data_IF_024756301022
#
_entry.id   IF_024756301022
#
_cell.length_a   1.000
_cell.length_b   1.000
_cell.length_c   1.000
_cell.angle_alpha   90.00
_cell.angle_beta   90.00
_cell.angle_gamma   90.00
#
_symmetry.space_group_name_H-M   'P 1'
#
loop_
_entity.id
_entity.type
_entity.pdbx_description
1 polymer ?
#
# COMPACT_ATOMS: atom_id res chain seq x y z
N UNK A 1 25.31 -26.17 -42.67
CA UNK A 1 24.33 -26.60 -43.36
C UNK A 1 23.47 -25.89 -44.27
N UNK A 2 23.10 -26.16 -45.51
CA UNK A 2 22.16 -25.52 -46.08
C UNK A 2 20.65 -26.36 -46.38
N UNK A 3 19.79 -25.76 -45.94
CA UNK A 3 19.01 -25.77 -45.43
C UNK A 3 18.04 -25.82 -46.55
N UNK A 4 17.80 -27.51 -46.89
CA UNK A 4 17.12 -27.13 -48.69
C UNK A 4 15.89 -27.32 -48.34
N UNK A 5 14.57 -26.59 -49.24
CA UNK A 5 13.25 -26.57 -48.87
C UNK A 5 12.48 -27.60 -49.59
N UNK A 6 11.45 -28.27 -49.02
CA UNK A 6 10.53 -29.13 -50.04
C UNK A 6 9.77 -28.11 -50.61
N UNK A 7 9.58 -28.11 -51.47
CA UNK A 7 8.66 -27.78 -52.95
C UNK A 7 8.39 -26.88 -54.27
N UNK A 8 9.76 -26.58 -54.32
CA UNK A 8 9.77 -25.71 -56.06
C UNK A 8 11.66 -26.01 -55.91
N UNK A 9 11.57 -26.14 -57.36
CA UNK A 9 13.15 -26.43 -58.05
C UNK A 9 13.50 -24.77 -58.50
N UNK A 10 13.47 -23.98 -57.08
CA UNK A 10 14.14 -22.46 -57.35
C UNK A 10 15.12 -22.43 -56.64
N UNK A 11 16.39 -21.22 -57.06
CA UNK A 11 17.57 -21.17 -56.28
C UNK A 11 17.99 -20.18 -55.54
N UNK A 12 16.47 -19.29 -55.43
CA UNK A 12 16.59 -18.36 -54.85
C UNK A 12 15.20 -18.11 -54.51
N UNK A 13 14.77 -17.34 -53.45
CA UNK A 13 13.74 -16.77 -52.80
C UNK A 13 13.23 -15.60 -52.11
N UNK A 14 12.03 -15.09 -51.83
CA UNK A 14 12.05 -14.10 -50.94
C UNK A 14 12.31 -14.08 -49.71
N UNK A 15 12.79 -13.55 -49.19
CA UNK A 15 13.34 -13.76 -47.31
C UNK A 15 11.52 -14.02 -46.77
N UNK A 16 10.67 -13.01 -47.29
CA UNK A 16 9.55 -13.02 -46.62
C UNK A 16 8.74 -14.05 -46.86
N UNK A 17 9.14 -15.02 -48.08
CA UNK A 17 8.83 -16.36 -47.60
C UNK A 17 8.66 -17.49 -47.15
N UNK A 18 10.19 -17.48 -47.05
CA UNK A 18 10.19 -18.05 -45.61
C UNK A 18 10.51 -17.77 -44.53
N UNK A 19 9.92 -16.84 -44.48
CA UNK A 19 9.89 -16.03 -42.77
C UNK A 19 7.97 -16.55 -42.08
N UNK A 20 7.43 -16.41 -43.44
CA UNK A 20 5.94 -17.08 -43.21
C UNK A 20 5.58 -18.45 -43.42
N UNK A 21 6.53 -19.58 -43.88
CA UNK A 21 6.52 -20.51 -43.79
C UNK A 21 7.58 -21.36 -42.51
N UNK A 22 7.97 -20.79 -41.86
CA UNK A 22 9.09 -21.15 -40.68
C UNK A 22 7.72 -20.86 -39.65
N UNK A 23 7.02 -19.38 -39.47
CA UNK A 23 5.89 -19.23 -38.82
C UNK A 23 5.09 -19.86 -38.80
N UNK A 24 4.25 -20.43 -39.73
CA UNK A 24 3.15 -21.59 -39.86
C UNK A 24 3.64 -22.85 -39.01
N UNK A 25 5.02 -23.52 -39.83
CA UNK A 25 5.09 -24.50 -39.09
C UNK A 25 5.49 -24.54 -37.48
N UNK A 26 5.73 -22.98 -37.00
CA UNK A 26 5.91 -23.10 -35.16
C UNK A 26 4.62 -22.88 -34.91
N UNK A 27 3.42 -22.30 -35.22
CA UNK A 27 2.14 -22.27 -34.82
C UNK A 27 1.47 -23.61 -35.30
N UNK A 28 1.89 -24.32 -36.33
CA UNK A 28 1.33 -25.64 -36.21
C UNK A 28 2.07 -26.71 -34.92
N UNK A 29 3.52 -26.73 -34.80
CA UNK A 29 4.18 -27.30 -33.93
C UNK A 29 3.43 -26.88 -32.37
N UNK A 30 3.25 -25.68 -32.25
CA UNK A 30 2.52 -25.08 -30.82
C UNK A 30 1.44 -25.44 -30.61
N UNK A 31 0.23 -26.09 -31.80
CA UNK A 31 -1.04 -26.41 -31.93
C UNK A 31 -1.80 -25.07 -31.72
N UNK A 32 -1.46 -23.95 -31.67
CA UNK A 32 -2.78 -22.89 -31.72
C UNK A 32 -3.18 -22.75 -33.33
N UNK A 33 -4.75 -23.18 -32.98
CA UNK A 33 -5.17 -23.04 -34.23
C UNK A 33 -6.00 -21.54 -34.70
N UNK A 34 -5.61 -20.95 -35.22
CA UNK A 34 -5.88 -19.18 -35.76
C UNK A 34 -6.79 -19.60 -36.31
N UNK A 35 -8.02 -18.93 -35.91
CA UNK A 35 -8.75 -18.61 -36.61
C UNK A 35 -8.85 -17.30 -37.10
N UNK A 36 -9.83 -16.90 -38.18
CA UNK A 36 -9.56 -15.56 -38.53
C UNK A 36 -10.40 -14.62 -37.59
N UNK A 37 -9.75 -14.35 -37.01
CA UNK A 37 -10.59 -12.84 -36.28
C UNK A 37 -10.64 -11.43 -36.77
N UNK A 38 -11.51 -10.82 -37.36
CA UNK A 38 -11.64 -9.78 -37.83
C UNK A 38 -11.29 -8.85 -36.67
N UNK A 39 -10.73 -7.41 -37.11
CA UNK A 39 -9.88 -6.41 -36.61
C UNK A 39 -10.74 -6.25 -35.17
N UNK A 40 -9.80 -6.33 -34.02
CA UNK A 40 -9.93 -5.34 -32.86
C UNK A 40 -9.00 -5.65 -31.93
N UNK A 41 -8.12 -4.72 -31.74
CA UNK A 41 -6.86 -4.71 -30.78
C UNK A 41 -6.64 -5.14 -29.60
N UNK A 42 -6.48 -6.25 -28.78
CA UNK A 42 -5.91 -6.42 -27.54
C UNK A 42 -5.16 -7.89 -27.35
N UNK A 43 -3.38 -7.53 -26.63
CA UNK A 43 -2.60 -8.05 -26.38
C UNK A 43 -3.16 -9.04 -25.25
N UNK A 44 -3.20 -10.41 -24.85
CA UNK A 44 -3.72 -11.44 -24.35
C UNK A 44 -2.18 -11.75 -24.24
N UNK A 45 -1.41 -11.19 -22.83
CA UNK A 45 -0.53 -11.28 -21.74
C UNK A 45 -0.61 -12.60 -21.30
N UNK A 46 0.63 -13.06 -21.30
CA UNK A 46 0.82 -14.62 -20.87
C UNK A 46 -0.04 -15.15 -19.37
N UNK A 47 0.14 -15.90 -19.26
CA UNK A 47 -0.14 -16.88 -18.01
C UNK A 47 0.48 -16.72 -16.79
N UNK A 48 0.42 -16.26 -15.86
CA UNK A 48 1.07 -16.37 -14.40
C UNK A 48 0.00 -16.05 -13.32
N UNK A 49 0.02 -17.59 -12.48
CA UNK A 49 -1.31 -17.23 -11.67
C UNK A 49 -1.06 -16.65 -10.21
N UNK A 50 -0.47 -15.29 -9.87
CA UNK A 50 -0.21 -14.93 -8.59
C UNK A 50 -0.24 -13.59 -8.23
N UNK A 51 -1.61 -12.88 -8.02
CA UNK A 51 -1.45 -11.79 -6.81
C UNK A 51 -2.25 -10.71 -8.64
N UNK A 52 -3.38 -11.08 -8.49
CA UNK A 52 -4.49 -10.54 -9.14
C UNK A 52 -5.14 -9.77 -7.59
N UNK A 53 -4.30 -8.73 -7.07
CA UNK A 53 -4.83 -7.74 -5.91
C UNK A 53 -5.77 -6.90 -6.66
N UNK A 54 -6.96 -7.14 -8.15
CA UNK A 54 -7.73 -6.11 -8.42
C UNK A 54 -7.94 -4.67 -7.41
N UNK A 55 -7.74 -4.29 -6.68
CA UNK A 55 -7.98 -2.87 -6.36
C UNK A 55 -8.62 -2.43 -8.08
N UNK A 56 -9.95 -2.32 -7.57
CA UNK A 56 -10.45 -2.03 -8.89
C UNK A 56 -9.42 -0.46 -10.24
N UNK A 57 -9.63 -0.68 -10.98
CA UNK A 57 -9.31 0.17 -12.21
C UNK A 57 -9.79 1.24 -12.35
N UNK A 58 -10.51 1.74 -10.78
CA UNK A 58 -10.77 3.16 -11.03
C UNK A 58 -9.33 4.11 -11.37
N UNK A 59 -9.47 4.34 -12.17
CA UNK A 59 -8.63 5.49 -12.84
C UNK A 59 -8.41 6.25 -11.68
N UNK A 60 -7.28 6.18 -11.12
CA UNK A 60 -6.74 7.68 -9.73
C UNK A 60 -6.34 8.75 -10.89
N UNK A 61 -6.92 9.57 -10.25
CA UNK A 61 -6.21 11.25 -10.44
C UNK A 61 -4.98 10.99 -10.42
N UNK A 62 -4.31 11.50 -11.38
CA UNK A 62 -2.99 11.72 -12.04
C UNK A 62 -2.71 12.93 -10.69
N UNK A 63 -2.03 12.62 -9.54
CA UNK A 63 -1.87 13.74 -8.93
C UNK A 63 -0.42 14.22 -8.94
N UNK A 64 0.43 13.45 -9.38
CA UNK A 64 1.76 13.73 -9.98
C UNK A 64 2.12 14.17 -11.35
N UNK A 65 2.97 15.15 -11.07
CA UNK A 65 3.40 15.59 -12.73
C UNK A 65 4.35 14.40 -12.85
N UNK A 66 4.54 14.11 -14.53
CA UNK A 66 5.26 13.23 -15.25
C UNK A 66 6.85 13.60 -14.65
N UNK A 67 7.11 14.82 -14.66
CA UNK A 67 8.52 14.87 -14.42
C UNK A 67 8.62 14.43 -13.04
N UNK A 68 7.62 14.20 -12.04
CA UNK A 68 8.10 14.01 -10.49
C UNK A 68 7.93 12.68 -10.47
N UNK A 69 7.17 11.49 -11.39
CA UNK A 69 7.34 10.06 -11.68
C UNK A 69 8.85 9.61 -12.06
N UNK A 70 9.11 10.39 -13.00
CA UNK A 70 10.36 9.58 -13.15
C UNK A 70 11.62 10.14 -12.36
N UNK A 71 11.56 11.26 -11.83
CA UNK A 71 12.69 11.50 -10.15
C UNK A 71 12.15 10.31 -9.66
N UNK A 72 11.14 9.92 -8.70
CA UNK A 72 10.61 8.98 -7.86
C UNK A 72 11.44 7.31 -8.58
N UNK A 73 10.76 7.04 -10.09
CA UNK A 73 11.73 5.67 -10.63
C UNK A 73 12.88 5.87 -10.45
N UNK A 74 13.65 7.16 -10.72
CA UNK A 74 15.15 6.88 -10.69
C UNK A 74 15.58 6.83 -9.49
N UNK A 75 15.07 7.47 -8.73
CA UNK A 75 15.49 7.22 -7.09
C UNK A 75 15.67 5.75 -6.65
N UNK A 76 14.47 4.93 -7.23
CA UNK A 76 14.26 3.90 -7.02
C UNK A 76 15.13 2.64 -7.62
N UNK A 77 15.74 3.23 -8.95
CA UNK A 77 16.61 2.53 -9.75
C UNK A 77 15.36 1.83 -10.74
N UNK A 78 14.25 2.02 -11.00
CA UNK A 78 13.31 2.01 -11.70
C UNK A 78 13.31 2.16 -13.44
N UNK A 79 12.65 1.56 -14.18
CA UNK A 79 12.89 1.57 -15.70
C UNK A 79 11.89 3.17 -15.65
N UNK A 80 12.15 3.84 -16.48
CA UNK A 80 10.75 5.30 -16.41
C UNK A 80 10.40 5.54 -17.42
N UNK A 81 9.82 4.25 -17.98
CA UNK A 81 9.34 4.13 -19.00
C UNK A 81 9.11 2.56 -19.41
N UNK A 82 8.35 1.78 -19.44
CA UNK A 82 8.62 -0.33 -20.22
C UNK A 82 7.77 0.21 -22.11
N UNK A 83 8.11 -0.63 -22.66
CA UNK A 83 7.76 -0.49 -24.15
C UNK A 83 6.22 -0.62 -23.80
N UNK A 84 5.39 -0.17 -25.30
CA UNK A 84 3.92 0.32 -25.33
C UNK A 84 2.91 0.98 -23.43
N UNK A 85 3.75 0.75 -22.55
CA UNK A 85 3.36 2.09 -21.36
C UNK A 85 2.95 3.29 -21.73
N UNK A 86 1.95 3.82 -21.11
CA UNK A 86 2.09 5.31 -21.41
C UNK A 86 1.86 6.07 -20.13
N UNK A 87 1.89 7.42 -20.11
CA UNK A 87 2.70 8.42 -18.61
C UNK A 87 1.61 8.00 -17.73
N UNK A 88 0.52 7.29 -17.94
CA UNK A 88 -0.49 6.95 -16.39
C UNK A 88 -0.47 6.06 -16.13
N UNK A 89 0.34 4.38 -17.19
CA UNK A 89 0.71 3.53 -16.71
C UNK A 89 1.77 3.43 -16.01
N UNK A 90 2.97 4.67 -16.28
CA UNK A 90 4.13 4.58 -15.52
C UNK A 90 3.82 4.80 -14.21
N UNK A 91 3.07 5.96 -13.97
CA UNK A 91 2.43 6.71 -12.58
C UNK A 91 2.21 5.59 -11.78
N UNK A 92 0.78 4.71 -12.28
CA UNK A 92 0.16 3.56 -11.67
C UNK A 92 1.26 2.57 -11.52
N UNK A 93 2.36 2.04 -12.17
CA UNK A 93 3.55 1.53 -11.84
C UNK A 93 4.00 1.79 -10.21
N UNK A 94 4.64 3.11 -10.49
CA UNK A 94 5.05 3.90 -9.63
C UNK A 94 4.90 3.76 -8.23
N UNK A 95 3.28 4.17 -8.26
CA UNK A 95 2.45 4.25 -6.78
C UNK A 95 2.34 2.49 -6.49
N UNK A 96 1.96 1.21 -7.31
CA UNK A 96 1.96 -0.21 -6.98
C UNK A 96 3.76 0.04 -6.10
N UNK A 97 4.87 0.28 -6.71
CA UNK A 97 6.13 0.38 -6.06
C UNK A 97 5.77 0.78 -4.44
N UNK A 98 5.98 1.86 -4.49
CA UNK A 98 5.22 2.85 -3.26
C UNK A 98 5.03 2.35 -2.20
N UNK A 99 3.98 1.54 -2.22
CA UNK A 99 2.72 0.45 -1.65
C UNK A 99 3.37 -0.54 -1.49
N UNK A 100 4.54 -1.19 -2.05
CA UNK A 100 4.77 -2.35 -1.69
C UNK A 100 6.02 -2.42 -1.46
N UNK A 101 7.12 -1.45 -1.53
CA UNK A 101 8.45 -0.86 -0.98
C UNK A 101 8.00 0.25 -0.06
N UNK A 102 7.39 0.60 0.93
CA UNK A 102 7.20 1.73 1.55
C UNK A 102 9.42 2.04 1.76
N UNK A 103 9.19 3.23 1.63
CA UNK A 103 10.42 4.06 1.94
C UNK A 103 10.80 3.96 3.98
N UNK A 104 11.45 2.80 4.10
CA UNK A 104 11.61 2.70 5.50
C UNK A 104 12.44 3.98 5.94
N UNK A 105 13.40 4.54 5.23
CA UNK A 105 13.96 5.56 5.81
C UNK A 105 13.71 6.76 5.83
N UNK A 106 11.59 6.91 5.68
CA UNK A 106 11.26 8.27 6.37
C UNK A 106 10.31 8.01 7.26
N UNK A 107 10.86 7.65 8.33
CA UNK A 107 10.57 7.13 9.98
C UNK A 107 8.82 7.40 10.27
N UNK A 108 8.26 8.01 9.48
CA UNK A 108 6.75 8.33 10.73
C UNK A 108 5.88 7.59 10.23
N UNK A 109 5.95 6.75 9.46
CA UNK A 109 4.76 5.65 8.99
C UNK A 109 4.62 4.60 10.29
N UNK A 110 6.36 4.17 10.24
CA UNK A 110 5.97 3.12 11.88
C UNK A 110 5.60 3.49 12.62
N UNK A 111 6.28 4.65 13.10
CA UNK A 111 5.75 5.14 14.05
C UNK A 111 4.90 5.89 14.74
N UNK A 112 3.73 5.84 13.99
CA UNK A 112 2.15 6.17 14.53
C UNK A 112 1.83 5.16 14.36
N UNK A 113 2.11 3.57 13.65
CA UNK A 113 1.28 2.30 13.92
C UNK A 113 2.19 1.64 15.09
N UNK A 114 2.95 1.56 15.15
CA UNK A 114 3.62 1.66 16.23
C UNK A 114 3.43 1.77 18.05
N UNK A 115 3.08 3.19 17.80
CA UNK A 115 2.39 4.28 18.94
C UNK A 115 0.78 3.70 18.79
N UNK A 116 0.02 3.19 18.01
CA UNK A 116 -1.43 2.99 18.54
C UNK A 116 -1.39 1.37 18.81
N UNK A 117 -0.26 0.51 18.16
CA UNK A 117 0.22 -0.87 18.63
C UNK A 117 0.40 -1.04 20.25
N UNK A 118 1.19 0.02 20.63
CA UNK A 118 1.51 0.00 21.74
C UNK A 118 0.53 0.75 22.83
N UNK A 119 -0.67 1.74 22.53
CA UNK A 119 -1.82 1.89 23.37
C UNK A 119 -2.79 0.82 23.39
N UNK A 120 -2.92 0.08 22.69
CA UNK A 120 -4.32 -0.92 22.33
C UNK A 120 -3.71 -2.15 23.29
N UNK A 121 -1.61 -2.52 23.10
CA UNK A 121 -0.84 -3.61 24.08
C UNK A 121 -1.18 -3.03 25.77
N UNK A 122 -1.66 -1.86 25.89
CA UNK A 122 -1.53 -1.32 27.11
C UNK A 122 -3.14 -1.12 27.93
N UNK A 123 -3.52 -1.50 27.15
CA UNK A 123 -5.20 -1.38 27.03
C UNK A 123 -5.61 -2.90 27.27
N UNK A 124 -4.63 -3.88 26.57
CA UNK A 124 -5.19 -5.54 26.51
C UNK A 124 -4.63 -5.57 27.97
N UNK A 125 -2.67 -5.07 28.16
CA UNK A 125 -2.56 -5.76 29.26
C UNK A 125 -3.10 -4.79 30.96
N UNK A 126 -3.83 -4.07 30.63
CA UNK A 126 -5.17 -3.46 31.79
C UNK A 126 -6.18 -4.52 32.03
N UNK A 127 -6.55 -4.63 31.10
CA UNK A 127 -7.87 -5.95 30.98
C UNK A 127 -7.64 -7.04 31.43
N UNK A 128 -6.06 -7.81 31.38
CA UNK A 128 -5.59 -8.93 31.63
C UNK A 128 -4.78 -8.81 33.04
N UNK A 129 -4.03 -7.75 33.27
CA UNK A 129 -3.79 -7.42 34.57
C UNK A 129 -4.94 -7.03 35.71
N UNK A 130 -5.76 -6.47 35.37
CA UNK A 130 -7.26 -6.23 36.20
C UNK A 130 -7.34 -7.46 37.35
N UNK A 131 -6.75 -8.26 36.71
CA UNK A 131 -7.03 -9.45 37.56
C UNK A 131 -5.80 -9.95 38.86
N UNK A 132 -4.98 -9.23 39.20
CA UNK A 132 -4.14 -9.75 40.52
C UNK A 132 -4.63 -8.37 41.41
N UNK A 133 -4.85 -9.04 42.22
CA UNK A 133 -5.62 -8.40 44.02
C UNK A 133 -3.79 -7.89 44.44
N UNK A 134 -3.98 -6.49 44.16
CA UNK A 134 -2.82 -5.51 44.81
C UNK A 134 -1.56 -4.85 44.50
N UNK A 135 -2.05 -3.55 43.57
CA UNK A 135 -0.95 -2.40 43.54
C UNK A 135 -2.17 -1.31 42.87
N UNK A 136 -2.74 -0.75 43.56
CA UNK A 136 -3.44 0.94 43.17
C UNK A 136 -2.32 1.53 43.15
N UNK A 137 -2.40 2.17 41.71
CA UNK A 137 -1.92 3.29 41.20
C UNK A 137 -2.21 4.36 41.88
N UNK A 138 -1.22 5.21 42.51
CA UNK A 138 -2.44 6.05 43.76
C UNK A 138 -2.02 7.63 42.76
N UNK A 139 -1.89 7.44 41.20
CA UNK A 139 -1.58 8.37 40.37
C UNK A 139 -2.74 9.37 39.75
N UNK A 140 -3.75 8.62 40.35
CA UNK A 140 -5.48 9.34 39.42
C UNK A 140 -6.20 9.37 40.65
N UNK A 141 -6.12 8.89 42.10
CA UNK A 141 -6.89 8.94 42.70
C UNK A 141 -7.52 10.28 43.64
N UNK A 142 -8.09 10.75 42.75
CA UNK A 142 -8.76 12.28 43.82
C UNK A 142 -9.38 12.01 44.77
N UNK A 143 -8.75 11.74 45.99
CA UNK A 143 -9.47 11.41 47.23
C UNK A 143 -10.72 12.31 47.69
N UNK A 144 -11.37 12.35 47.29
CA UNK A 144 -12.98 12.84 47.55
C UNK A 144 -13.26 12.26 49.05
N UNK A 145 -13.00 13.15 49.46
CA UNK A 145 -13.29 13.17 51.11
C UNK A 145 -14.68 13.59 51.05
N UNK A 146 -15.24 12.70 51.76
CA UNK A 146 -16.84 12.61 52.10
C UNK A 146 -16.85 13.66 53.24
N UNK A 147 -16.67 15.17 52.48
CA UNK A 147 -17.08 16.11 53.49
C UNK A 147 -18.60 15.75 54.70
N UNK A 148 -18.83 15.15 55.38
CA UNK A 148 -20.08 14.70 56.54
C UNK A 148 -19.79 16.83 57.36
N UNK A 149 -19.75 17.49 56.73
CA UNK A 149 -19.67 18.89 56.92
C UNK A 149 -21.19 19.62 57.21
N UNK A 150 -21.63 19.11 58.49
CA UNK A 150 -22.38 19.68 58.71
C UNK A 150 -22.80 21.04 59.42
N UNK A 151 -24.37 21.66 58.16
CA UNK A 151 -24.16 22.92 58.08
C UNK A 151 -23.82 23.93 59.15
N UNK A 152 -24.25 23.44 60.62
CA UNK A 152 -23.68 23.94 61.88
C UNK A 152 -22.05 24.23 62.02
N UNK A 153 -21.26 23.17 61.66
CA UNK A 153 -19.93 23.52 61.53
C UNK A 153 -19.33 23.95 60.80
N UNK A 154 -19.38 24.27 59.79
CA UNK A 154 -19.33 25.94 58.56
C UNK A 154 -20.32 27.08 59.10
N UNK A 155 -20.73 27.36 60.33
CA UNK A 155 -21.96 28.13 60.60
C UNK A 155 -21.07 28.68 62.18
N UNK A 156 -19.86 27.43 62.81
CA UNK A 156 -19.35 28.13 63.77
C UNK A 156 -17.94 28.34 62.87
N UNK A 157 -17.64 27.98 62.31
CA UNK A 157 -16.31 28.40 61.72
C UNK A 157 -16.61 29.81 60.83
N UNK A 158 -17.50 30.18 60.48
CA UNK A 158 -17.85 31.44 59.76
C UNK A 158 -17.81 32.78 61.04
N UNK A 159 -18.35 32.68 62.44
CA UNK A 159 -18.33 33.40 63.07
C UNK A 159 -17.19 34.66 63.30
N UNK A 160 -16.08 33.70 63.53
CA UNK A 160 -14.72 33.72 63.44
C UNK A 160 -14.02 35.00 62.74
N UNK A 161 -14.18 34.69 61.33
CA UNK A 161 -13.81 34.74 60.02
C UNK A 161 -14.36 36.62 59.64
N UNK A 162 -13.40 37.15 59.59
CA UNK A 162 -13.29 38.95 59.47
C UNK A 162 -13.26 39.71 60.53
N UNK A 163 -13.12 39.52 61.63
CA UNK A 163 -12.64 40.45 62.66
C UNK A 163 -11.60 40.74 63.57
N UNK A 164 -10.85 40.95 62.12
CA UNK A 164 -9.82 41.53 62.37
C UNK A 164 -10.08 43.08 62.17
N UNK A 165 -9.31 43.96 62.93
CA UNK A 165 -8.83 45.32 62.50
C UNK A 165 -7.40 45.29 61.34
N UNK A 166 -7.52 45.27 60.27
CA UNK A 166 -6.62 45.36 59.39
C UNK A 166 -5.99 46.65 58.99
N UNK A 167 -5.14 46.64 60.23
CA UNK A 167 -4.00 47.88 60.43
C UNK A 167 -3.35 48.00 59.43
#
# INVERSE_FOLDING_TARGET
>A
MIRTFPGENKKYFKRSELAKKEEEAYFERCGYKIQPKEEDQKPLTSSNPVLELELAEEKLPMTLSRQEVIRRLRERGEPIRLFGETDYDAFQRLRKIEILTPEVNKGLRNDLKAALDKIDQQYLNEIVGGQEPGEEDTQNDLKVHEENTTIEELEALGESLGKGDDH
#
